data_IF_251151529495
#
_entry.id   IF_251151529495
#
_cell.length_a   1.000
_cell.length_b   1.000
_cell.length_c   1.000
_cell.angle_alpha   90.00
_cell.angle_beta   90.00
_cell.angle_gamma   90.00
#
_symmetry.space_group_name_H-M   'P 1'
#
loop_
_entity.id
_entity.type
_entity.pdbx_description
1 polymer ?
#
# COMPACT_ATOMS: atom_id res chain seq x y z
N UNK A 1 18.05 58.79 -46.00
CA UNK A 1 18.51 58.35 -44.85
C UNK A 1 17.62 57.78 -43.57
N UNK A 2 17.95 56.81 -43.66
CA UNK A 2 16.66 55.46 -43.31
C UNK A 2 17.71 54.61 -42.12
N UNK A 3 18.43 55.21 -41.10
CA UNK A 3 18.80 54.10 -40.11
C UNK A 3 18.65 54.35 -39.20
N UNK A 4 18.51 54.00 -38.09
CA UNK A 4 18.15 53.54 -36.57
C UNK A 4 17.01 54.25 -35.77
N UNK A 5 16.18 53.12 -36.25
CA UNK A 5 14.94 52.88 -35.07
C UNK A 5 14.68 51.40 -34.76
N UNK A 6 15.63 50.64 -34.22
CA UNK A 6 15.46 49.32 -33.56
C UNK A 6 16.89 49.26 -32.53
N UNK A 7 16.56 49.25 -31.45
CA UNK A 7 16.74 48.49 -29.93
C UNK A 7 16.41 49.57 -28.89
N UNK A 8 16.01 49.02 -27.99
CA UNK A 8 15.48 48.63 -26.67
C UNK A 8 14.71 48.04 -25.95
N UNK A 9 15.81 46.31 -26.13
CA UNK A 9 15.16 45.91 -25.04
C UNK A 9 13.68 45.16 -24.80
N UNK A 10 13.57 43.78 -24.75
CA UNK A 10 12.57 43.62 -24.20
C UNK A 10 12.40 43.50 -22.56
N UNK A 11 11.56 44.33 -21.88
CA UNK A 11 11.43 43.95 -20.52
C UNK A 11 11.10 42.41 -20.56
N UNK A 12 11.68 41.87 -19.61
CA UNK A 12 11.39 40.18 -19.17
C UNK A 12 10.19 39.70 -18.99
N UNK A 13 9.15 39.37 -19.80
CA UNK A 13 8.41 38.52 -19.19
C UNK A 13 9.07 37.28 -18.32
N UNK A 14 9.46 37.56 -16.82
CA UNK A 14 9.35 36.53 -16.06
C UNK A 14 8.37 36.50 -15.81
N UNK A 15 7.37 34.75 -16.57
CA UNK A 15 6.59 34.26 -16.39
C UNK A 15 6.92 33.46 -14.51
N UNK A 16 6.30 33.94 -13.71
CA UNK A 16 5.90 33.30 -12.68
C UNK A 16 5.05 32.00 -12.68
N UNK A 17 5.95 31.10 -12.70
CA UNK A 17 4.68 29.64 -13.19
C UNK A 17 4.00 29.87 -11.65
N UNK A 18 3.05 29.22 -12.29
CA UNK A 18 1.97 29.17 -10.73
C UNK A 18 2.37 28.38 -10.14
N UNK A 19 2.39 29.08 -8.45
CA UNK A 19 2.96 28.17 -7.54
C UNK A 19 1.16 27.82 -7.89
N UNK A 20 0.77 26.46 -8.02
CA UNK A 20 -0.61 26.14 -7.73
C UNK A 20 -1.53 25.17 -8.77
N UNK A 21 -1.61 24.00 -8.45
CA UNK A 21 -2.57 23.34 -8.51
C UNK A 21 -2.20 21.57 -9.01
N UNK A 22 -2.76 21.38 -8.20
CA UNK A 22 -2.82 19.55 -8.04
C UNK A 22 -1.40 18.52 -8.92
N UNK A 23 -0.45 18.24 -8.81
CA UNK A 23 0.01 17.27 -9.76
C UNK A 23 -0.64 16.33 -10.29
N UNK A 24 -1.14 16.56 -11.71
CA UNK A 24 -1.94 15.78 -11.98
C UNK A 24 -1.09 14.56 -13.07
N UNK A 25 -1.54 13.35 -13.06
CA UNK A 25 -0.76 12.59 -13.48
C UNK A 25 -0.68 12.69 -15.29
N UNK A 26 0.65 13.15 -15.30
CA UNK A 26 1.11 13.05 -17.31
C UNK A 26 1.81 12.20 -17.76
N UNK A 27 1.14 10.63 -17.03
CA UNK A 27 1.34 9.34 -17.56
C UNK A 27 0.77 9.15 -18.89
N UNK A 28 1.90 9.15 -19.91
CA UNK A 28 1.25 8.69 -21.23
C UNK A 28 0.55 7.26 -21.86
N UNK A 29 1.67 6.47 -21.00
CA UNK A 29 1.62 5.23 -21.33
C UNK A 29 1.31 4.28 -19.73
N UNK A 30 0.62 2.89 -20.16
CA UNK A 30 -0.15 2.16 -19.03
C UNK A 30 1.57 1.66 -18.31
N UNK A 31 1.86 1.52 -17.44
CA UNK A 31 3.06 1.37 -16.48
C UNK A 31 2.68 -0.44 -15.86
N UNK A 32 3.88 -1.09 -15.65
CA UNK A 32 3.46 -1.99 -15.23
C UNK A 32 4.04 -2.80 -13.79
N UNK A 33 3.75 -2.92 -12.73
CA UNK A 33 4.01 -2.95 -11.68
C UNK A 33 4.03 -4.36 -10.97
N UNK A 34 4.83 -4.72 -10.19
CA UNK A 34 4.83 -6.25 -9.16
C UNK A 34 4.34 -5.71 -7.69
N UNK A 35 3.29 -6.02 -7.09
CA UNK A 35 3.13 -5.60 -5.42
C UNK A 35 3.52 -6.95 -4.83
N UNK A 36 4.06 -6.50 -3.81
CA UNK A 36 4.82 -7.56 -2.89
C UNK A 36 4.33 -7.17 -1.67
N UNK A 37 3.50 -8.25 -0.88
CA UNK A 37 2.96 -8.64 0.29
C UNK A 37 4.17 -9.17 1.57
N UNK A 38 4.09 -8.55 2.43
CA UNK A 38 5.39 -8.96 3.20
C UNK A 38 4.93 -9.16 4.78
N UNK A 39 3.63 -10.33 5.40
CA UNK A 39 3.52 -9.98 6.50
C UNK A 39 4.80 -10.26 7.54
N UNK A 40 4.63 -9.31 8.24
CA UNK A 40 5.37 -8.95 9.38
C UNK A 40 4.77 -9.33 10.98
N UNK A 41 3.65 -10.21 10.94
CA UNK A 41 3.50 -10.75 11.97
C UNK A 41 4.32 -12.06 12.21
N UNK A 42 4.82 -11.80 13.50
CA UNK A 42 6.07 -13.29 14.25
C UNK A 42 5.68 -13.03 15.74
N UNK A 43 5.84 -14.03 16.53
CA UNK A 43 5.87 -14.14 17.58
C UNK A 43 6.81 -13.16 18.40
N UNK A 44 7.75 -12.54 18.05
CA UNK A 44 8.23 -11.77 18.72
C UNK A 44 7.94 -10.23 18.56
N UNK A 45 7.17 -9.53 17.56
CA UNK A 45 6.42 -8.38 17.28
C UNK A 45 5.28 -8.56 18.04
N UNK A 46 4.64 -9.48 18.07
CA UNK A 46 2.60 -9.72 18.18
C UNK A 46 3.02 -11.32 19.26
N UNK A 47 3.50 -11.41 20.53
CA UNK A 47 3.22 -12.72 20.78
C UNK A 47 2.43 -13.08 21.42
N UNK A 48 0.77 -12.13 21.91
CA UNK A 48 -0.53 -12.44 22.22
C UNK A 48 -0.55 -12.81 20.86
N UNK A 49 -1.05 -14.30 21.42
CA UNK A 49 -2.01 -15.50 21.00
C UNK A 49 -1.26 -15.77 18.89
N UNK A 50 -0.03 -16.21 19.14
CA UNK A 50 0.91 -16.35 17.54
C UNK A 50 0.50 -17.27 17.18
N UNK A 51 0.21 -17.49 15.50
CA UNK A 51 0.10 -19.13 15.23
C UNK A 51 1.30 -19.72 14.75
N UNK A 52 1.52 -21.03 14.60
CA UNK A 52 3.10 -21.49 14.57
C UNK A 52 3.18 -22.43 13.09
N UNK A 53 2.53 -22.07 12.12
CA UNK A 53 3.10 -23.04 10.75
C UNK A 53 3.02 -22.15 9.84
N UNK A 54 4.20 -22.01 8.79
CA UNK A 54 4.87 -21.65 7.82
C UNK A 54 6.36 -22.31 7.29
N UNK A 55 6.14 -22.21 5.50
CA UNK A 55 7.66 -22.01 5.12
C UNK A 55 8.28 -20.44 4.36
N UNK A 56 9.53 -20.30 4.15
CA UNK A 56 10.13 -19.62 4.24
C UNK A 56 10.70 -18.84 2.89
N UNK A 57 11.21 -17.97 2.27
CA UNK A 57 10.94 -16.77 1.37
C UNK A 57 12.30 -16.22 1.34
N UNK A 58 12.58 -15.15 -0.38
CA UNK A 58 13.61 -14.83 -0.66
C UNK A 58 13.43 -13.46 -1.50
N UNK A 59 14.50 -12.74 -1.98
CA UNK A 59 14.36 -11.43 -2.00
C UNK A 59 14.64 -10.43 -3.81
N UNK A 60 14.27 -9.54 -4.07
CA UNK A 60 15.04 -8.64 -5.28
C UNK A 60 14.38 -7.46 -5.44
N UNK A 61 14.91 -6.39 -6.39
CA UNK A 61 15.34 -4.66 -5.91
C UNK A 61 14.29 -3.16 -6.31
N UNK A 62 14.30 -2.41 -5.72
CA UNK A 62 13.72 -0.68 -6.14
C UNK A 62 11.77 -1.21 -5.64
N UNK A 63 12.08 -0.29 -4.62
CA UNK A 63 10.89 -0.78 -4.00
C UNK A 63 9.84 0.49 -3.16
N UNK A 64 8.87 1.26 -3.39
CA UNK A 64 8.09 1.80 -2.74
C UNK A 64 7.44 1.11 -1.63
N UNK A 65 7.55 1.22 -0.24
CA UNK A 65 7.38 0.40 0.99
C UNK A 65 6.34 1.07 1.39
N UNK A 66 5.40 0.65 1.64
CA UNK A 66 4.18 1.04 2.83
C UNK A 66 4.11 -0.05 3.79
N UNK A 67 4.48 0.58 5.52
CA UNK A 67 3.84 -0.57 6.81
C UNK A 67 2.63 -0.25 6.65
N UNK A 68 2.13 -1.56 7.17
CA UNK A 68 0.31 -1.41 7.32
C UNK A 68 0.10 -1.95 8.77
N UNK A 69 -0.97 -1.55 9.44
CA UNK A 69 -1.62 -2.02 10.74
C UNK A 69 -2.82 -2.40 10.53
N UNK A 70 -3.25 -3.16 11.57
CA UNK A 70 -5.07 -3.59 11.42
C UNK A 70 -5.71 -2.81 11.57
N UNK A 71 -6.82 -3.19 11.09
CA UNK A 71 -8.18 -2.36 10.89
C UNK A 71 -8.99 -3.82 11.19
N UNK A 72 -10.06 -3.49 11.87
CA UNK A 72 -11.26 -3.94 12.01
C UNK A 72 -12.09 -3.36 11.12
N UNK A 73 -13.25 -4.34 10.59
CA UNK A 73 -14.48 -4.26 9.83
C UNK A 73 -15.36 -3.71 10.59
N UNK A 74 -15.90 -3.71 11.69
CA UNK A 74 -17.53 -3.19 12.34
C UNK A 74 -18.36 -4.43 12.06
N UNK A 75 -18.22 -5.34 12.37
CA UNK A 75 -19.01 -6.29 11.41
C UNK A 75 -19.34 -7.77 12.62
N UNK A 76 -18.18 -8.03 13.35
CA UNK A 76 -17.92 -9.15 14.26
C UNK A 76 -17.36 -8.23 15.35
N UNK A 77 -17.81 -8.74 16.71
CA UNK A 77 -17.39 -8.06 17.90
C UNK A 77 -16.68 -9.15 19.17
N UNK A 78 -15.97 -10.19 17.83
CA UNK A 78 -15.11 -10.73 18.79
C UNK A 78 -13.97 -10.38 19.24
N UNK A 79 -13.71 -10.41 20.42
CA UNK A 79 -12.38 -9.70 21.00
C UNK A 79 -11.26 -10.02 20.59
N UNK A 80 -10.65 -11.94 20.14
CA UNK A 80 -9.73 -12.21 19.85
C UNK A 80 -9.70 -13.15 18.78
N UNK A 81 -8.50 -13.17 18.31
CA UNK A 81 -8.22 -14.18 16.98
C UNK A 81 -9.22 -15.44 16.81
N UNK A 82 -9.22 -16.43 17.80
CA UNK A 82 -9.96 -17.34 17.87
C UNK A 82 -11.38 -17.17 18.80
N UNK A 83 -11.89 -16.03 18.80
CA UNK A 83 -13.16 -15.84 19.39
C UNK A 83 -14.85 -16.18 18.28
N UNK A 84 -15.60 -17.18 19.08
CA UNK A 84 -16.58 -17.26 18.26
C UNK A 84 -16.81 -15.97 17.26
N UNK A 85 -17.92 -16.09 16.44
CA UNK A 85 -18.56 -15.25 15.67
C UNK A 85 -19.91 -14.70 16.43
N UNK A 86 -19.90 -13.08 16.47
CA UNK A 86 -20.65 -12.42 16.87
C UNK A 86 -21.01 -11.34 16.48
N UNK A 87 -22.27 -10.82 15.97
CA UNK A 87 -22.34 -9.92 14.81
C UNK A 87 -22.58 -8.68 15.64
N UNK A 88 -21.69 -7.80 15.24
CA UNK A 88 -22.38 -6.17 15.14
C UNK A 88 -23.17 -5.71 15.07
N UNK A 89 -23.89 -4.86 16.01
CA UNK A 89 -25.47 -4.98 15.55
C UNK A 89 -25.74 -3.17 16.56
N UNK A 90 -25.94 -2.10 16.04
CA UNK A 90 -25.63 -1.71 14.26
C UNK A 90 -24.33 -2.00 14.25
N UNK A 91 -24.13 -2.06 12.70
CA UNK A 91 -22.89 -2.46 12.29
C UNK A 91 -22.01 -1.18 12.03
N UNK A 92 -21.03 -1.52 12.24
CA UNK A 92 -19.71 -0.13 12.48
C UNK A 92 -19.11 0.67 11.32
N UNK A 93 -18.36 1.24 11.35
CA UNK A 93 -17.65 1.44 10.46
C UNK A 93 -15.71 0.72 10.48
N UNK A 94 -15.33 0.80 9.10
CA UNK A 94 -13.93 0.29 9.54
C UNK A 94 -13.24 1.54 10.28
N UNK A 95 -12.15 0.79 11.12
CA UNK A 95 -11.56 1.42 12.27
C UNK A 95 -10.01 0.95 12.17
N UNK A 96 -9.16 1.76 12.58
CA UNK A 96 -7.83 1.59 12.67
C UNK A 96 -7.59 0.67 14.40
N UNK A 97 -6.89 -0.42 14.29
CA UNK A 97 -7.01 -1.27 15.68
C UNK A 97 -5.41 -0.32 16.04
N UNK A 98 -5.58 0.09 17.20
CA UNK A 98 -3.82 0.38 18.15
C UNK A 98 -3.57 -0.55 19.16
N UNK A 99 -2.52 -0.08 19.75
CA UNK A 99 -2.45 -0.38 21.18
C UNK A 99 -2.91 -0.41 22.01
N UNK A 100 -3.72 0.65 22.07
CA UNK A 100 -4.48 1.28 23.05
C UNK A 100 -6.07 1.39 22.96
N UNK A 101 -6.80 0.97 21.61
CA UNK A 101 -7.75 0.90 21.33
C UNK A 101 -8.12 -0.35 20.07
N UNK A 102 -9.20 -1.03 20.34
CA UNK A 102 -10.07 -1.81 21.52
C UNK A 102 -9.13 -1.33 22.55
N UNK A 103 -9.89 -1.10 24.08
CA UNK A 103 -8.88 -1.05 25.35
C UNK A 103 -9.33 -1.93 26.23
N UNK A 104 -9.47 -3.40 25.80
CA UNK A 104 -9.34 -4.49 26.74
C UNK A 104 -8.67 -5.36 27.06
N UNK A 105 -8.52 -5.94 27.89
CA UNK A 105 -7.44 -7.00 28.22
C UNK A 105 -7.60 -8.60 27.63
N UNK A 106 -8.86 -8.72 26.40
CA UNK A 106 -8.52 -9.60 25.60
C UNK A 106 -8.34 -9.32 24.67
N UNK A 107 -8.30 -8.23 24.56
CA UNK A 107 -8.48 -7.82 22.73
C UNK A 107 -7.11 -8.20 22.17
N UNK A 108 -6.51 -8.88 21.02
CA UNK A 108 -5.15 -9.45 20.06
C UNK A 108 -4.12 -8.42 20.17
N UNK A 109 -4.77 -6.86 20.43
CA UNK A 109 -3.66 -6.06 19.53
C UNK A 109 -3.76 -5.02 20.76
N UNK A 110 -4.22 -5.42 22.08
CA UNK A 110 -4.11 -4.36 23.09
C UNK A 110 -2.69 -4.79 23.73
N UNK A 111 -1.95 -4.07 23.92
CA UNK A 111 -0.59 -3.69 24.37
C UNK A 111 -0.35 -2.50 25.40
N UNK A 112 -0.40 -2.28 26.37
CA UNK A 112 -0.74 -0.99 27.37
C UNK A 112 0.53 -0.52 27.57
N UNK A 113 1.47 -1.27 27.35
CA UNK A 113 3.02 -0.81 27.47
C UNK A 113 3.51 -0.23 26.45
N UNK A 114 3.08 -0.11 24.99
CA UNK A 114 3.33 0.11 23.40
C UNK A 114 2.64 1.39 23.34
N UNK A 115 3.56 2.35 22.83
CA UNK A 115 3.03 3.84 22.39
C UNK A 115 2.23 3.58 20.66
N UNK A 116 2.76 2.54 19.96
CA UNK A 116 2.36 2.50 18.84
C UNK A 116 2.49 0.90 19.03
N UNK A 117 1.97 -0.20 17.96
CA UNK A 117 1.72 -1.15 16.99
C UNK A 117 2.85 -1.00 16.30
N UNK A 118 4.12 -2.29 16.46
CA UNK A 118 4.77 -2.37 15.02
C UNK A 118 4.21 -2.74 14.17
N UNK A 119 4.48 -2.60 12.72
CA UNK A 119 3.69 -2.76 11.49
C UNK A 119 3.45 -4.59 11.13
N UNK A 120 2.27 -4.65 10.97
CA UNK A 120 1.56 -6.04 11.08
C UNK A 120 2.30 -6.77 9.89
N UNK A 121 2.00 -5.95 8.41
CA UNK A 121 2.86 -6.29 7.20
C UNK A 121 3.33 -5.51 6.51
N UNK A 122 4.16 -4.97 5.34
CA UNK A 122 4.38 -4.19 4.58
C UNK A 122 4.01 -4.85 3.17
N UNK A 123 3.61 -3.30 2.52
CA UNK A 123 3.43 -3.57 1.11
C UNK A 123 4.42 -2.95 0.10
N UNK A 124 4.99 -3.53 -0.57
CA UNK A 124 5.73 -3.14 -1.66
C UNK A 124 5.32 -2.71 -3.23
N UNK A 125 5.50 -1.99 -3.70
CA UNK A 125 5.30 -1.59 -5.22
C UNK A 125 6.85 -1.23 -5.84
N UNK A 126 6.73 -2.49 -7.52
CA UNK A 126 7.85 -2.26 -7.95
C UNK A 126 7.48 -2.26 -9.57
N UNK A 127 8.01 -0.82 -10.11
CA UNK A 127 7.38 -0.66 -11.37
C UNK A 127 8.29 -1.64 -12.05
N UNK A 128 8.29 -2.32 -12.99
CA UNK A 128 8.87 -3.53 -13.81
C UNK A 128 9.28 -2.82 -15.75
N UNK A 129 10.23 -2.98 -15.36
CA UNK A 129 11.13 -2.39 -16.62
C UNK A 129 10.42 -2.65 -17.68
N UNK A 130 10.05 -2.13 -19.07
CA UNK A 130 9.58 -2.66 -20.13
C UNK A 130 11.05 -3.20 -20.86
N UNK A 131 10.73 -4.56 -21.46
CA UNK A 131 11.80 -5.23 -21.99
C UNK A 131 11.78 -4.54 -23.62
N UNK A 132 12.91 -4.20 -23.63
CA UNK A 132 13.33 -3.75 -25.25
C UNK A 132 13.31 -4.64 -26.40
N UNK A 133 13.11 -5.69 -26.19
CA UNK A 133 13.03 -7.04 -27.31
C UNK A 133 11.41 -6.39 -28.55
N UNK A 134 11.76 -5.77 -29.28
CA UNK A 134 10.89 -5.64 -30.06
C UNK A 134 10.06 -6.61 -30.97
N UNK A 135 8.78 -6.94 -30.51
CA UNK A 135 7.81 -8.10 -31.06
C UNK A 135 6.63 -7.53 -30.16
N UNK A 136 5.99 -6.36 -31.05
CA UNK A 136 4.18 -6.32 -30.33
C UNK A 136 3.98 -7.15 -30.32
N UNK A 137 3.62 -8.32 -29.30
CA UNK A 137 2.70 -9.63 -28.88
C UNK A 137 1.32 -8.59 -29.54
N UNK A 138 0.36 -9.29 -30.13
CA UNK A 138 -0.67 -9.10 -30.60
C UNK A 138 -1.33 -8.91 -29.02
N UNK A 139 -2.27 -8.22 -29.06
CA UNK A 139 -3.24 -7.97 -27.31
C UNK A 139 -3.99 -9.12 -27.19
N UNK A 140 -3.26 -10.16 -27.03
CA UNK A 140 -4.09 -11.22 -26.21
C UNK A 140 -5.10 -10.35 -25.16
N UNK A 141 -6.06 -10.30 -25.14
CA UNK A 141 -7.04 -10.08 -24.19
C UNK A 141 -7.27 -11.31 -23.19
N UNK A 142 -5.91 -11.36 -21.84
CA UNK A 142 -6.31 -12.18 -21.06
C UNK A 142 -7.26 -11.84 -20.35
N UNK A 143 -8.28 -12.82 -19.99
CA UNK A 143 -9.58 -12.87 -19.41
C UNK A 143 -8.72 -12.32 -17.77
N UNK A 144 -9.37 -11.58 -16.97
CA UNK A 144 -9.09 -11.52 -15.74
C UNK A 144 -8.55 -12.82 -14.88
N UNK A 145 -7.81 -13.41 -14.98
CA UNK A 145 -7.20 -14.42 -14.10
C UNK A 145 -7.74 -14.10 -12.69
N UNK A 146 -8.34 -14.74 -12.24
CA UNK A 146 -8.24 -14.57 -11.05
C UNK A 146 -7.46 -14.18 -9.96
N UNK A 147 -7.61 -13.46 -8.85
CA UNK A 147 -6.37 -13.72 -8.26
C UNK A 147 -6.34 -14.52 -6.74
N UNK A 148 -6.33 -15.81 -7.39
CA UNK A 148 -6.33 -16.87 -6.79
C UNK A 148 -5.00 -17.57 -5.85
N UNK A 149 -5.34 -17.64 -4.52
CA UNK A 149 -4.37 -17.98 -3.59
C UNK A 149 -4.13 -19.32 -4.25
N UNK A 150 -3.25 -19.76 -4.35
CA UNK A 150 -2.44 -21.47 -4.92
C UNK A 150 -1.91 -21.94 -3.73
N UNK A 151 -3.26 -22.02 -2.56
CA UNK A 151 -2.97 -23.10 -1.20
C UNK A 151 -3.04 -24.91 -1.77
N UNK A 152 -1.56 -25.15 -1.97
CA UNK A 152 -0.88 -26.38 -2.44
C UNK A 152 -0.74 -26.94 -1.29
N UNK A 153 -1.75 -27.87 -0.31
CA UNK A 153 -1.80 -28.83 0.52
C UNK A 153 -1.39 -30.38 -0.25
N UNK A 154 -0.11 -30.89 0.50
CA UNK A 154 0.20 -32.16 0.35
C UNK A 154 0.35 -32.78 1.32
#
# INVERSE_FOLDING_TARGET
KVIWTVLVTILGYASSLPVGEDALCTAEELAKYRIIFIGKWSQTAFPKQYPLYRPPAQWSSLLVSVDLFPYDAGTDSGFTFSSPNFATIPQDTVTEITCSSPSHPANSFYYPKLKILPPIAQVTMVRLKKSQLGLSAPFINLPAKSNEIIDTVS
#
